data_IF_970003469695
#
_entry.id   IF_970003469695
#
_cell.length_a   1.000
_cell.length_b   1.000
_cell.length_c   1.000
_cell.angle_alpha   90.00
_cell.angle_beta   90.00
_cell.angle_gamma   90.00
#
_symmetry.space_group_name_H-M   'P 1'
#
loop_
_entity.id
_entity.type
_entity.pdbx_description
1 polymer ?
#
# COMPACT_ATOMS: atom_id res chain seq x y z
N UNK A 1 -7.67 1.89 17.22
CA UNK A 1 -6.17 1.22 15.82
C UNK A 1 -6.77 3.03 14.62
N UNK A 2 -5.79 3.46 14.50
CA UNK A 2 -6.27 4.07 13.45
C UNK A 2 -6.16 3.52 11.78
N UNK A 3 -7.17 3.35 11.24
CA UNK A 3 -7.22 2.96 9.89
C UNK A 3 -6.37 3.83 8.28
N UNK A 4 -5.45 3.00 7.87
CA UNK A 4 -4.62 3.11 7.04
C UNK A 4 -5.16 3.40 5.63
N UNK A 5 -5.21 3.79 4.76
CA UNK A 5 -4.84 3.23 3.29
C UNK A 5 -3.50 2.79 2.40
N UNK A 6 -3.31 1.67 2.30
CA UNK A 6 -2.35 0.89 1.99
C UNK A 6 -2.59 0.80 0.54
N UNK A 7 -1.50 1.10 0.14
CA UNK A 7 -1.49 0.87 -2.15
C UNK A 7 -0.18 -0.34 -2.11
N UNK A 8 -1.10 -1.60 -2.31
CA UNK A 8 -0.05 -3.13 -3.04
C UNK A 8 0.02 -2.91 -3.97
N UNK A 9 1.59 -2.79 -4.58
CA UNK A 9 1.58 -2.88 -6.21
C UNK A 9 2.52 -4.48 -6.19
N UNK A 10 2.49 -5.38 -7.07
CA UNK A 10 3.43 -5.56 -8.00
C UNK A 10 3.93 -5.65 -9.23
N UNK A 11 5.44 -5.86 -9.72
CA UNK A 11 5.87 -6.48 -10.53
C UNK A 11 5.36 -8.19 -11.05
N UNK A 12 4.80 -8.21 -12.06
CA UNK A 12 3.92 -9.52 -12.92
C UNK A 12 5.11 -10.87 -11.89
N UNK A 13 6.05 -10.78 -12.11
CA UNK A 13 7.16 -11.50 -11.56
C UNK A 13 6.97 -11.84 -10.21
N UNK A 14 6.43 -10.86 -9.32
CA UNK A 14 6.65 -10.58 -7.60
C UNK A 14 4.99 -10.85 -7.27
N UNK A 15 4.06 -10.49 -8.15
CA UNK A 15 2.87 -10.79 -7.96
C UNK A 15 2.21 -12.17 -7.00
N UNK A 16 2.92 -13.05 -7.32
CA UNK A 16 2.49 -14.28 -6.52
C UNK A 16 3.18 -14.03 -4.74
N UNK A 17 4.64 -13.24 -4.54
CA UNK A 17 5.37 -13.33 -3.59
C UNK A 17 4.27 -12.10 -2.85
N UNK A 18 3.34 -11.29 -3.41
CA UNK A 18 2.72 -10.28 -2.55
C UNK A 18 1.40 -10.70 -1.83
N UNK A 19 0.70 -11.92 -2.84
CA UNK A 19 -0.72 -12.73 -2.41
C UNK A 19 -0.17 -13.38 -1.31
N UNK A 20 1.03 -13.87 -1.26
CA UNK A 20 1.31 -14.79 -0.51
C UNK A 20 1.89 -14.33 1.26
N UNK A 21 2.48 -12.69 0.94
CA UNK A 21 2.81 -12.05 2.22
C UNK A 21 1.36 -11.33 2.58
N UNK A 22 -0.01 -11.08 1.48
CA UNK A 22 -0.86 -10.72 2.22
C UNK A 22 -1.56 -11.55 3.06
N UNK A 23 -1.70 -13.03 2.44
CA UNK A 23 -2.39 -14.15 3.25
C UNK A 23 -2.03 -14.34 4.29
N UNK A 24 -0.55 -14.23 4.68
CA UNK A 24 -0.01 -14.11 5.82
C UNK A 24 -0.05 -12.85 6.89
N UNK A 25 0.31 -12.09 6.36
CA UNK A 25 0.02 -11.18 7.25
C UNK A 25 -2.00 -10.37 7.30
N UNK A 26 -2.91 -11.34 6.70
CA UNK A 26 -4.30 -10.55 6.78
C UNK A 26 -4.82 -10.56 7.95
N UNK A 27 -4.43 -10.69 8.82
CA UNK A 27 -4.98 -10.24 10.48
C UNK A 27 -4.69 -8.86 10.81
N UNK A 28 -2.86 -8.55 10.77
CA UNK A 28 -3.05 -7.15 10.33
C UNK A 28 -3.20 -5.99 9.34
N UNK A 29 -3.37 -6.60 8.52
CA UNK A 29 -4.27 -6.02 6.68
C UNK A 29 -5.40 -5.89 7.40
N UNK A 30 -6.46 -6.59 7.94
CA UNK A 30 -7.86 -6.76 7.30
C UNK A 30 -8.17 -5.13 8.12
N UNK A 31 -8.01 -4.81 8.99
CA UNK A 31 -8.85 -3.15 10.17
C UNK A 31 -8.32 -2.38 9.28
N UNK A 32 -7.10 -2.39 7.70
CA UNK A 32 -7.04 -1.45 6.88
C UNK A 32 -8.08 -1.51 5.61
N UNK A 33 -7.43 -0.52 4.52
CA UNK A 33 -8.35 -0.22 3.76
C UNK A 33 -6.88 -0.59 2.61
N UNK A 34 -7.71 -1.55 1.62
CA UNK A 34 -6.30 -1.86 0.40
C UNK A 34 -6.62 -1.17 -0.88
N UNK A 35 -5.85 -1.02 -0.79
CA UNK A 35 -5.94 -0.30 -2.58
C UNK A 35 -4.86 -0.58 -3.78
N UNK A 36 -5.09 -1.95 -4.73
CA UNK A 36 -4.02 -2.24 -5.58
C UNK A 36 -4.46 -2.37 -6.76
N UNK A 37 -3.53 -2.99 -8.01
CA UNK A 37 -3.22 -2.66 -9.24
C UNK A 37 -3.80 -4.02 -9.99
N UNK A 38 -5.03 -3.67 -10.92
CA UNK A 38 -5.32 -4.70 -12.01
C UNK A 38 -5.29 -5.88 -11.01
N UNK A 39 -5.19 -7.42 -11.66
CA UNK A 39 -5.20 -8.44 -11.37
C UNK A 39 -5.00 -8.39 -9.69
N UNK A 40 -3.74 -8.04 -9.70
CA UNK A 40 -3.51 -8.06 -7.92
C UNK A 40 -4.47 -7.69 -7.40
N UNK A 41 -5.76 -6.69 -7.52
CA UNK A 41 -6.52 -6.19 -6.57
C UNK A 41 -7.56 -7.29 -6.21
N UNK A 42 -8.04 -7.77 -7.62
CA UNK A 42 -9.16 -9.00 -7.80
C UNK A 42 -8.36 -10.19 -6.58
N UNK A 43 -7.49 -10.97 -6.99
CA UNK A 43 -6.78 -11.61 -6.00
C UNK A 43 -6.67 -11.82 -4.55
N UNK A 44 -6.53 -10.20 -4.73
CA UNK A 44 -6.83 -9.62 -2.83
C UNK A 44 -7.63 -9.67 -2.23
N UNK A 45 -8.85 -9.53 -2.73
CA UNK A 45 -10.54 -9.51 -2.73
C UNK A 45 -11.07 -10.85 -2.60
N UNK A 46 -10.31 -12.23 -2.87
CA UNK A 46 -10.69 -13.24 -2.67
C UNK A 46 -10.18 -13.76 -1.35
N UNK A 47 -9.26 -13.15 -0.88
CA UNK A 47 -8.61 -13.41 0.24
C UNK A 47 -9.50 -13.70 1.70
N UNK A 48 -9.87 -14.83 1.65
CA UNK A 48 -11.13 -14.87 3.25
C UNK A 48 -10.45 -14.51 4.28
N UNK A 49 -10.93 -14.43 5.56
CA UNK A 49 -10.81 -13.48 7.06
C UNK A 49 -11.36 -14.60 8.16
N UNK A 50 -12.22 -15.54 7.63
CA UNK A 50 -12.93 -16.60 8.43
C UNK A 50 -12.02 -17.07 9.27
N UNK A 51 -10.63 -17.47 9.29
CA UNK A 51 -9.89 -18.26 9.85
C UNK A 51 -8.84 -17.33 10.95
N UNK A 52 -8.97 -15.74 11.01
CA UNK A 52 -8.89 -15.17 12.14
C UNK A 52 -9.53 -15.58 13.12
N UNK A 53 -8.10 -15.66 14.26
CA UNK A 53 -8.00 -16.39 15.31
C UNK A 53 -9.67 -15.43 16.24
N UNK A 54 -10.36 -15.86 16.25
CA UNK A 54 -11.65 -15.71 17.61
C UNK A 54 -10.93 -14.28 18.75
N UNK A 55 -10.12 -14.76 19.27
CA UNK A 55 -9.90 -13.80 20.37
C UNK A 55 -8.62 -12.52 19.86
N UNK A 56 -8.66 -12.21 18.55
CA UNK A 56 -8.02 -11.50 18.02
C UNK A 56 -9.35 -9.98 18.15
N UNK A 57 -8.40 -8.80 18.61
CA UNK A 57 -9.04 -7.91 19.54
C UNK A 57 -9.51 -7.01 18.10
N UNK A 58 -9.05 -7.65 17.38
CA UNK A 58 -9.81 -6.11 16.04
C UNK A 58 -10.80 -7.01 15.34
N UNK A 59 -11.44 -8.22 15.28
CA UNK A 59 -12.32 -8.84 14.92
C UNK A 59 -13.56 -8.24 15.14
N UNK A 60 -13.99 -7.35 16.08
CA UNK A 60 -14.93 -6.70 16.41
C UNK A 60 -16.28 -7.19 15.47
N UNK A 61 -17.54 -6.16 15.21
CA UNK A 61 -18.16 -6.19 14.58
C UNK A 61 -18.28 -6.29 12.96
N UNK A 62 -17.29 -6.78 12.32
CA UNK A 62 -17.24 -6.76 11.30
C UNK A 62 -18.06 -8.34 10.44
N UNK A 63 -18.81 -7.72 9.69
CA UNK A 63 -19.59 -8.40 8.96
C UNK A 63 -19.04 -9.03 7.76
N UNK A 64 -17.51 -8.44 7.09
CA UNK A 64 -17.03 -8.74 6.30
C UNK A 64 -16.14 -9.88 6.51
N UNK A 65 -16.02 -10.74 5.36
CA UNK A 65 -15.23 -11.99 5.26
C UNK A 65 -14.00 -12.01 4.74
N UNK A 66 -14.14 -10.47 3.94
CA UNK A 66 -12.64 -10.50 2.87
C UNK A 66 -12.48 -9.01 3.36
N UNK A 67 -10.95 -9.30 2.37
CA UNK A 67 -10.29 -7.78 2.65
C UNK A 67 -10.93 -7.05 1.88
N UNK A 68 -11.11 -5.19 2.45
CA UNK A 68 -11.43 -4.39 1.86
C UNK A 68 -10.51 -3.42 1.06
N UNK A 69 -10.79 -3.95 -0.33
CA UNK A 69 -9.44 -3.79 -1.44
C UNK A 69 -10.45 -2.78 -2.76
N UNK A 70 -9.93 -1.88 -2.90
CA UNK A 70 -10.30 -0.53 -3.83
C UNK A 70 -9.15 -1.35 -5.21
N UNK A 71 -9.88 -1.36 -6.07
CA UNK A 71 -9.23 -1.56 -7.42
C UNK A 71 -8.48 -0.80 -8.26
N UNK A 72 -7.69 -0.14 -8.80
CA UNK A 72 -7.20 0.76 -9.54
C UNK A 72 -7.24 0.43 -10.90
N UNK A 73 -6.80 0.79 -12.49
CA UNK A 73 -6.07 -0.07 -13.41
C UNK A 73 -5.06 -0.46 -13.40
N UNK A 74 -4.77 -1.47 -14.27
CA UNK A 74 -3.34 -1.51 -14.35
C UNK A 74 -2.21 -1.16 -14.77
N UNK A 75 -0.79 -1.62 -14.32
CA UNK A 75 0.41 -0.65 -14.00
C UNK A 75 0.27 -0.22 -15.59
N UNK A 76 0.21 -0.88 -16.99
CA UNK A 76 0.17 -0.68 -17.84
C UNK A 76 -0.57 0.18 -18.78
N UNK A 77 -1.95 0.28 -18.06
CA UNK A 77 -3.14 0.93 -18.19
C UNK A 77 -3.29 2.60 -17.21
N UNK A 78 -2.56 2.53 -16.88
CA UNK A 78 -2.73 4.20 -16.11
C UNK A 78 -2.97 4.00 -14.37
N UNK A 79 -2.59 2.39 -13.61
CA UNK A 79 -2.61 2.43 -12.71
C UNK A 79 -1.76 2.75 -11.63
N UNK A 80 -0.59 3.08 -11.80
CA UNK A 80 0.59 3.83 -11.31
C UNK A 80 0.14 4.95 -11.28
N UNK A 81 -0.18 5.58 -11.77
CA UNK A 81 -0.09 7.16 -12.10
C UNK A 81 -1.49 7.07 -10.97
N UNK A 82 -2.22 6.51 -11.32
CA UNK A 82 -3.90 6.78 -9.91
C UNK A 82 -3.02 6.78 -9.08
N UNK A 83 -2.72 5.84 -8.49
CA UNK A 83 -1.54 5.45 -7.18
C UNK A 83 -0.79 6.79 -6.43
N UNK A 84 -0.05 7.15 -8.28
CA UNK A 84 0.26 8.21 -7.45
C UNK A 84 -0.18 9.47 -7.32
N UNK A 85 -1.03 9.93 -7.66
CA UNK A 85 -2.24 11.01 -7.81
C UNK A 85 -3.02 10.56 -6.38
N UNK A 86 -3.45 9.84 -5.96
CA UNK A 86 -3.93 9.40 -4.75
C UNK A 86 -2.58 9.58 -3.78
N UNK A 87 -1.53 9.31 -3.82
CA UNK A 87 -0.25 9.59 -2.73
C UNK A 87 -0.32 11.46 -2.77
N UNK A 88 -0.23 12.10 -3.61
CA UNK A 88 -0.54 13.06 -4.29
C UNK A 88 -1.34 13.98 -3.23
N UNK A 89 -2.27 13.42 -3.39
CA UNK A 89 -4.15 13.95 -2.80
C UNK A 89 -4.10 13.99 -1.01
N UNK A 90 -2.94 13.15 -0.75
CA UNK A 90 -3.13 12.47 0.76
C UNK A 90 -3.73 10.87 0.97
N UNK A 91 -4.22 10.31 0.38
CA UNK A 91 -5.10 9.43 -0.08
C UNK A 91 -4.72 7.98 0.71
N UNK A 92 -2.90 8.05 0.39
CA UNK A 92 -2.66 6.19 0.74
C UNK A 92 -1.26 7.17 1.93
N UNK A 93 -1.67 6.30 3.06
CA UNK A 93 -0.62 6.18 4.31
C UNK A 93 0.83 5.34 3.87
N UNK A 94 0.28 4.71 3.39
CA UNK A 94 1.60 3.30 3.16
C UNK A 94 1.91 2.66 1.58
N UNK A 95 2.88 2.96 1.14
CA UNK A 95 2.88 1.95 -0.50
C UNK A 95 4.09 0.65 -0.43
N UNK A 96 3.48 -0.49 -0.41
CA UNK A 96 3.97 -1.58 -0.59
C UNK A 96 4.43 -1.82 -2.34
N UNK A 97 5.40 -1.92 -2.53
CA UNK A 97 5.20 -1.99 -4.39
C UNK A 97 6.45 -3.27 -4.24
N UNK A 98 6.35 -4.13 -4.68
CA UNK A 98 7.05 -5.44 -4.97
C UNK A 98 7.73 -5.18 -5.87
N UNK A 99 9.22 -4.72 -5.88
CA UNK A 99 10.08 -4.72 -7.52
C UNK A 99 10.72 -5.85 -7.80
N UNK A 100 10.50 -6.02 -9.35
CA UNK A 100 11.41 -6.92 -9.89
C UNK A 100 12.70 -6.03 -10.42
N UNK A 101 13.91 -5.91 -9.72
CA UNK A 101 14.70 -5.06 -10.52
C UNK A 101 15.82 -5.87 -11.30
N UNK A 102 15.19 -7.01 -11.18
CA UNK A 102 16.77 -7.86 -12.47
C UNK A 102 16.32 -8.01 -14.00
N UNK A 103 14.74 -7.59 -14.29
CA UNK A 103 14.26 -7.38 -15.62
C UNK A 103 14.78 -5.47 -15.87
N UNK A 104 15.40 -5.23 -16.98
CA UNK A 104 14.90 -3.93 -17.12
C UNK A 104 13.71 -3.44 -17.91
N UNK A 105 12.25 -3.79 -17.62
CA UNK A 105 11.36 -3.21 -17.96
C UNK A 105 10.79 -1.94 -18.23
N UNK A 106 10.23 -1.70 -18.84
CA UNK A 106 9.94 -0.50 -19.89
C UNK A 106 8.72 0.46 -18.48
N UNK A 107 8.98 -0.20 -17.80
CA UNK A 107 8.06 0.10 -16.56
C UNK A 107 9.12 0.90 -15.01
N UNK A 108 10.31 1.09 -15.45
CA UNK A 108 11.61 1.53 -14.36
C UNK A 108 11.14 3.08 -14.01
N UNK A 109 11.03 3.80 -15.26
CA UNK A 109 10.13 5.47 -15.22
C UNK A 109 9.51 5.18 -13.97
N UNK A 110 8.28 4.14 -14.04
CA UNK A 110 6.97 4.32 -12.88
C UNK A 110 7.29 4.08 -11.68
N UNK A 111 8.47 2.86 -11.46
CA UNK A 111 8.93 2.77 -10.07
C UNK A 111 9.16 4.03 -9.16
N UNK A 112 10.33 4.71 -9.99
CA UNK A 112 11.21 5.73 -9.40
C UNK A 112 10.14 7.13 -9.91
N UNK A 113 8.82 7.02 -10.26
CA UNK A 113 8.07 8.06 -9.65
C UNK A 113 6.86 7.97 -9.00
N UNK A 114 6.89 6.99 -8.41
CA UNK A 114 5.88 6.27 -7.37
C UNK A 114 6.76 6.40 -6.05
N UNK A 115 8.01 5.96 -6.09
CA UNK A 115 8.63 5.89 -4.77
C UNK A 115 9.46 7.81 -4.47
N UNK A 116 9.45 8.27 -5.80
CA UNK A 116 9.80 9.84 -5.33
C UNK A 116 8.79 10.15 -4.91
N UNK A 117 7.68 10.50 -5.33
CA UNK A 117 6.21 10.97 -4.54
C UNK A 117 6.03 9.81 -3.45
N UNK A 118 5.99 9.08 -2.66
CA UNK A 118 6.09 8.67 -1.39
C UNK A 118 7.20 9.19 -0.52
N UNK A 119 8.80 9.40 -0.93
CA UNK A 119 9.09 10.40 -0.22
C UNK A 119 9.02 11.34 -0.13
N UNK A 120 8.78 11.92 -1.23
CA UNK A 120 8.26 13.61 -1.52
C UNK A 120 6.99 13.98 0.25
N UNK A 121 6.04 13.22 -0.37
CA UNK A 121 4.84 13.16 0.49
C UNK A 121 5.00 12.89 1.84
N UNK A 122 6.10 11.98 2.63
CA UNK A 122 6.93 11.42 3.81
C UNK A 122 5.94 10.10 3.65
N UNK A 123 4.99 9.52 3.00
CA UNK A 123 4.56 8.13 3.81
C UNK A 123 5.76 7.11 3.27
N UNK A 124 5.16 6.27 4.45
CA UNK A 124 6.25 4.59 4.42
C UNK A 124 6.31 4.01 3.19
N UNK A 125 7.33 3.59 2.84
CA UNK A 125 6.77 2.90 1.67
C UNK A 125 8.43 1.59 1.49
N UNK A 126 7.72 0.39 1.32
CA UNK A 126 8.49 -0.57 0.94
C UNK A 126 8.68 -1.07 -0.47
N UNK A 127 10.12 -1.46 -1.47
CA UNK A 127 10.05 -2.17 -2.74
C UNK A 127 10.34 -3.19 -2.43
N UNK A 128 10.63 -4.28 -0.87
CA UNK A 128 11.02 -5.85 -0.77
C UNK A 128 10.05 -5.66 0.38
N UNK A 129 10.09 -7.14 0.45
CA UNK A 129 8.92 -7.92 1.59
C UNK A 129 9.77 -7.82 2.65
N UNK A 130 10.96 -7.40 3.05
CA UNK A 130 12.02 -7.24 4.64
C UNK A 130 11.38 -5.99 5.18
N UNK A 131 11.42 -4.95 4.06
CA UNK A 131 10.87 -3.64 4.26
C UNK A 131 9.30 -3.77 4.49
N UNK A 132 8.47 -4.28 4.13
CA UNK A 132 7.09 -4.37 4.24
C UNK A 132 6.36 -5.08 5.50
N UNK A 133 7.48 -5.99 6.18
CA UNK A 133 7.41 -7.01 7.26
C UNK A 133 7.80 -5.55 8.39
N UNK A 134 9.05 -5.25 8.26
CA UNK A 134 9.30 -3.91 9.32
C UNK A 134 8.15 -2.87 9.57
N UNK A 135 7.58 -2.18 8.41
CA UNK A 135 6.76 -1.00 8.29
C UNK A 135 5.61 -2.07 9.40
N UNK A 136 4.88 -3.03 8.88
CA UNK A 136 3.79 -3.78 9.52
C UNK A 136 4.16 -3.98 11.07
N UNK A 137 5.48 -4.67 11.18
CA UNK A 137 5.58 -4.83 12.76
C UNK A 137 5.99 -3.66 13.48
N UNK A 138 5.82 -2.29 13.26
CA UNK A 138 6.05 -1.16 13.84
C UNK A 138 5.44 -0.47 14.81
N UNK A 139 5.43 -0.64 15.79
CA UNK A 139 4.58 -0.17 16.88
C UNK A 139 4.28 1.07 16.50
N UNK A 140 4.47 2.08 15.47
CA UNK A 140 4.16 3.10 14.95
C UNK A 140 2.86 2.76 13.95
N UNK A 141 2.76 1.56 12.91
CA UNK A 141 1.74 0.83 12.46
C UNK A 141 0.32 1.07 12.77
N UNK A 142 -0.37 1.87 12.43
CA UNK A 142 -1.98 1.72 13.00
C UNK A 142 -1.96 2.14 13.94
N UNK A 143 -0.85 3.15 14.74
CA UNK A 143 -0.91 3.55 16.18
C UNK A 143 -2.37 5.21 15.93
N UNK A 144 -3.09 5.46 17.00
CA UNK A 144 -3.67 6.75 16.77
C UNK A 144 -3.14 7.54 17.40
N UNK A 145 -1.87 7.93 17.97
CA UNK A 145 -1.08 8.67 18.58
C UNK A 145 -0.20 9.45 17.75
N UNK A 146 0.54 8.39 16.85
CA UNK A 146 1.77 8.80 15.55
C UNK A 146 0.73 9.49 14.33
N UNK A 147 0.82 10.53 14.46
CA UNK A 147 0.54 11.58 12.91
C UNK A 147 2.03 12.06 12.27
N UNK A 148 2.20 11.37 11.34
CA UNK A 148 3.41 11.25 10.26
C UNK A 148 3.12 13.08 10.13
N UNK A 149 4.37 13.48 10.18
CA UNK A 149 4.97 15.04 8.95
C UNK A 149 4.11 15.34 7.99
N UNK A 150 3.53 16.03 7.94
CA UNK A 150 3.00 16.58 6.51
C UNK A 150 4.05 17.09 6.19
N UNK A 151 4.65 17.05 4.57
CA UNK A 151 5.65 18.01 4.19
C UNK A 151 4.99 19.73 3.65
N UNK A 152 5.70 21.08 3.78
CA UNK A 152 5.09 21.81 3.53
C UNK A 152 6.12 22.13 2.32
N UNK A 153 5.08 22.76 1.55
CA UNK A 153 5.60 23.12 -0.20
C UNK A 153 5.36 24.34 -0.22
N UNK A 154 5.04 25.13 0.53
CA UNK A 154 4.58 27.13 0.53
C UNK A 154 5.40 27.95 0.08
N UNK A 155 6.89 27.42 0.63
CA UNK A 155 8.04 27.91 -0.43
C UNK A 155 8.05 27.75 -1.80
N UNK A 156 8.12 26.58 -1.91
CA UNK A 156 7.89 26.36 -3.57
C UNK A 156 7.02 26.53 -4.48
N UNK A 157 5.02 26.57 -3.52
CA UNK A 157 4.46 27.11 -4.29
C UNK A 157 4.21 28.43 -4.80
N UNK A 158 4.87 29.23 -3.68
CA UNK A 158 4.90 30.79 -3.76
C UNK A 158 6.36 31.34 -4.41
N UNK A 159 6.88 30.60 -4.73
CA UNK A 159 8.10 30.60 -5.78
C UNK A 159 7.92 31.82 -7.01
N UNK A 160 8.26 33.26 -7.16
CA UNK A 160 8.51 33.66 -8.14
C UNK A 160 9.39 33.21 -9.59
N UNK A 161 8.55 32.44 -10.49
CA UNK A 161 9.20 32.32 -11.92
C UNK A 161 10.10 33.34 -12.68
#
# INVERSE_FOLDING_TARGET
>A
MRKLNIALVAHDARKQELIDWVKFNKQVLFPHHLIATGTTAKLLSEINIDEISPDWPGKGDYYNTYLAVTPVLSGPLGGDQMIGAMIAQGQIDVLIFFCDNLITQGHQTDISALTRLASLYNIAFATNRTTADMILTSSLFGNEDYVPIKQDFSSYLNRKL
#
